data_IF_097331821466
#
_entry.id   IF_097331821466
#
_cell.length_a   1.000
_cell.length_b   1.000
_cell.length_c   1.000
_cell.angle_alpha   90.00
_cell.angle_beta   90.00
_cell.angle_gamma   90.00
#
_symmetry.space_group_name_H-M   'P 1'
#
loop_
_entity.id
_entity.type
_entity.pdbx_description
1 polymer ?
#
# COMPACT_ATOMS: atom_id res chain seq x y z
N UNK A 1 16.11 13.77 6.14
CA UNK A 1 15.03 12.93 6.30
C UNK A 1 15.38 11.85 7.31
N UNK A 2 14.92 10.84 8.27
CA UNK A 2 15.44 10.07 9.23
C UNK A 2 15.08 8.64 8.45
N UNK A 3 16.20 7.48 8.59
CA UNK A 3 16.14 6.38 8.29
C UNK A 3 15.58 5.29 8.92
N UNK A 4 14.51 4.51 8.44
CA UNK A 4 13.39 3.88 9.21
C UNK A 4 14.64 2.66 10.24
N UNK A 5 14.10 2.03 11.29
CA UNK A 5 14.98 1.26 12.07
C UNK A 5 14.60 0.23 11.39
N UNK A 6 15.50 -1.15 11.06
CA UNK A 6 15.21 -2.38 10.75
C UNK A 6 13.85 -3.07 11.71
N UNK A 7 13.53 -2.94 12.63
CA UNK A 7 12.15 -3.17 12.77
C UNK A 7 11.36 -3.00 12.20
N UNK A 8 10.84 -1.33 12.18
CA UNK A 8 9.77 -0.96 11.63
C UNK A 8 9.80 -1.45 9.96
N UNK A 9 11.12 -1.66 9.58
CA UNK A 9 10.44 -2.08 8.33
C UNK A 9 9.78 -3.54 7.96
N UNK A 10 10.62 -4.16 8.95
CA UNK A 10 9.70 -5.53 8.92
C UNK A 10 8.36 -5.19 9.00
N UNK A 11 7.84 -4.87 10.21
CA UNK A 11 6.73 -4.28 9.76
C UNK A 11 5.68 -3.94 9.15
N UNK A 12 6.31 -2.80 8.31
CA UNK A 12 5.82 -2.26 6.75
C UNK A 12 5.94 -3.17 6.22
N UNK A 13 6.93 -4.30 5.62
CA UNK A 13 6.97 -5.22 4.44
C UNK A 13 5.82 -6.75 4.93
N UNK A 14 5.84 -7.28 6.42
CA UNK A 14 4.86 -7.70 6.74
C UNK A 14 3.58 -7.10 6.55
N UNK A 15 2.69 -6.11 6.26
CA UNK A 15 1.92 -5.57 6.18
C UNK A 15 1.63 -5.29 4.51
N UNK A 16 2.78 -4.76 3.77
CA UNK A 16 2.53 -5.01 2.37
C UNK A 16 2.53 -6.38 1.80
N UNK A 17 3.28 -7.50 2.08
CA UNK A 17 3.14 -8.35 2.11
C UNK A 17 1.83 -9.60 2.01
N UNK A 18 1.15 -8.88 3.01
CA UNK A 18 -0.28 -9.41 2.81
C UNK A 18 -0.79 -8.80 1.81
N UNK A 19 -1.19 -7.69 1.33
CA UNK A 19 -1.43 -6.88 0.07
C UNK A 19 -0.86 -7.69 -1.14
N UNK A 20 0.10 -7.51 -1.41
CA UNK A 20 1.35 -8.11 -2.67
C UNK A 20 2.34 -9.00 -3.02
N UNK A 21 2.01 -9.76 -1.84
CA UNK A 21 2.98 -11.14 -2.09
C UNK A 21 4.42 -11.22 -2.01
N UNK A 22 4.11 -11.83 -3.14
CA UNK A 22 6.07 -11.73 -3.41
C UNK A 22 6.46 -10.96 -4.44
N UNK A 23 5.41 -10.02 -4.66
CA UNK A 23 5.78 -8.69 -5.81
C UNK A 23 6.32 -7.69 -5.41
N UNK A 24 6.63 -7.56 -3.70
CA UNK A 24 7.11 -6.69 -3.14
C UNK A 24 8.90 -5.96 -3.77
N UNK A 25 9.30 -7.33 -4.35
CA UNK A 25 10.54 -7.16 -5.11
C UNK A 25 10.39 -5.61 -6.29
N UNK A 26 9.33 -5.71 -6.80
CA UNK A 26 9.04 -5.07 -8.33
C UNK A 26 9.07 -3.54 -7.74
N UNK A 27 8.46 -3.81 -6.06
CA UNK A 27 8.47 -2.16 -6.04
C UNK A 27 9.44 -1.51 -5.42
N UNK A 28 10.88 -2.05 -4.92
CA UNK A 28 12.33 -1.80 -4.84
C UNK A 28 12.77 -1.52 -5.99
N UNK A 29 13.00 -2.57 -6.38
CA UNK A 29 13.64 -2.27 -7.35
C UNK A 29 13.93 -0.94 -8.90
N UNK A 30 13.04 -0.21 -8.65
CA UNK A 30 12.27 0.96 -9.47
C UNK A 30 13.88 2.28 -9.48
N UNK A 31 13.63 2.18 -10.52
CA UNK A 31 15.19 3.46 -11.06
C UNK A 31 15.03 4.82 -10.25
N UNK A 32 14.31 4.99 -9.43
CA UNK A 32 13.98 6.63 -8.97
C UNK A 32 15.07 6.72 -7.58
N UNK A 33 16.28 6.35 -7.30
CA UNK A 33 16.89 6.37 -6.38
C UNK A 33 17.74 7.92 -6.29
N UNK A 34 17.12 8.64 -7.73
CA UNK A 34 18.25 9.90 -7.89
C UNK A 34 17.14 10.89 -7.02
N UNK A 35 15.75 10.59 -6.67
CA UNK A 35 15.08 11.81 -5.79
C UNK A 35 15.56 11.82 -4.60
N UNK A 36 16.32 10.81 -3.24
CA UNK A 36 16.41 10.55 -2.34
C UNK A 36 17.69 11.42 -2.06
N UNK A 37 18.77 10.99 -3.00
CA UNK A 37 19.70 11.88 -2.80
C UNK A 37 19.45 13.49 -2.92
N UNK A 38 19.02 14.01 -3.63
CA UNK A 38 18.73 15.73 -3.71
C UNK A 38 17.55 16.12 -2.36
N UNK A 39 16.81 14.76 -2.09
CA UNK A 39 16.19 15.61 -0.77
C UNK A 39 16.64 15.55 0.66
N UNK A 40 18.19 15.15 0.29
CA UNK A 40 18.92 15.45 1.34
C UNK A 40 19.91 16.96 1.78
N UNK A 41 19.50 17.38 1.02
CA UNK A 41 20.09 18.69 0.92
C UNK A 41 18.99 19.73 1.13
N UNK A 42 17.91 19.65 1.84
CA UNK A 42 17.26 20.34 2.62
C UNK A 42 16.76 20.21 3.63
N UNK A 43 16.67 21.05 4.75
CA UNK A 43 16.06 21.07 6.07
C UNK A 43 14.88 20.18 6.09
N UNK A 44 14.62 18.95 7.35
CA UNK A 44 13.40 18.10 7.45
C UNK A 44 12.08 19.56 7.88
N UNK A 45 12.41 20.55 8.54
CA UNK A 45 11.51 21.46 8.87
C UNK A 45 10.61 22.41 7.66
N UNK A 46 11.49 22.30 6.37
CA UNK A 46 10.74 22.69 5.19
C UNK A 46 10.62 21.69 4.15
N UNK A 47 10.49 20.46 4.92
CA UNK A 47 9.96 19.18 4.33
C UNK A 47 8.45 18.86 4.16
N UNK A 48 7.52 19.01 3.38
CA UNK A 48 6.28 18.53 3.77
C UNK A 48 6.39 17.12 3.49
N UNK A 49 6.30 16.32 2.18
CA UNK A 49 7.07 15.36 1.83
C UNK A 49 7.40 14.99 0.92
N UNK A 50 8.28 14.19 0.70
CA UNK A 50 9.35 13.73 -0.60
C UNK A 50 8.48 12.42 -0.96
N UNK A 51 8.09 12.13 -2.28
CA UNK A 51 7.68 10.97 -2.99
C UNK A 51 6.06 10.76 -2.56
N UNK A 52 5.90 9.37 -2.23
CA UNK A 52 4.44 8.64 -1.75
C UNK A 52 4.55 8.22 -0.70
N UNK A 53 3.46 9.30 0.21
CA UNK A 53 3.04 8.37 1.22
C UNK A 53 2.52 6.78 1.76
N UNK A 54 3.02 6.18 1.79
CA UNK A 54 2.48 4.51 1.88
C UNK A 54 1.62 4.45 3.33
N UNK A 55 2.15 5.43 4.49
CA UNK A 55 1.29 5.21 5.64
C UNK A 55 2.04 6.09 6.78
N UNK A 56 1.39 6.08 7.52
CA UNK A 56 1.99 6.02 9.57
C UNK A 56 1.99 5.41 10.25
N UNK A 57 3.26 5.54 11.05
CA UNK A 57 3.02 4.49 12.11
C UNK A 57 2.08 5.12 13.85
N UNK A 58 1.45 4.42 13.90
CA UNK A 58 0.42 4.61 15.34
C UNK A 58 1.38 4.86 16.48
N UNK A 59 0.97 5.04 17.52
CA UNK A 59 1.39 4.97 18.73
C UNK A 59 1.86 3.55 19.71
N UNK A 60 1.19 2.49 18.84
CA UNK A 60 0.85 1.09 19.31
C UNK A 60 2.12 0.33 18.16
N UNK A 61 3.25 1.07 17.61
CA UNK A 61 4.06 0.79 16.68
C UNK A 61 3.23 -0.05 15.75
N UNK A 62 1.82 -0.68 15.11
CA UNK A 62 1.02 -0.46 14.03
C UNK A 62 0.92 0.37 12.63
N UNK A 63 1.70 -0.32 11.62
CA UNK A 63 1.56 0.87 11.10
C UNK A 63 0.54 0.90 9.71
N UNK A 64 -0.10 1.97 9.41
CA UNK A 64 -1.68 2.05 8.77
C UNK A 64 -1.11 2.03 7.28
N UNK A 65 -1.61 1.78 6.52
CA UNK A 65 -1.55 2.29 4.89
C UNK A 65 -2.78 3.12 4.74
N UNK A 66 -2.24 4.22 4.30
CA UNK A 66 -3.14 5.59 3.36
C UNK A 66 -3.30 4.82 2.17
N UNK A 67 -4.02 5.04 1.48
CA UNK A 67 -4.92 5.14 0.04
C UNK A 67 -4.26 5.62 -0.96
N UNK A 68 -3.24 6.60 -0.59
CA UNK A 68 -2.13 7.12 -1.80
C UNK A 68 -1.28 6.11 -2.00
N UNK A 69 -0.94 5.18 -1.30
CA UNK A 69 -0.13 3.67 -1.68
C UNK A 69 -0.93 2.55 -2.29
N UNK A 70 -2.53 3.28 -2.55
CA UNK A 70 -2.99 2.23 -3.63
C UNK A 70 -2.40 1.89 -5.17
N UNK A 71 -2.02 3.17 -5.99
CA UNK A 71 -1.37 3.53 -7.26
C UNK A 71 -0.33 2.85 -7.11
N UNK A 72 0.32 1.90 -6.29
CA UNK A 72 1.87 1.34 -6.05
C UNK A 72 1.21 -0.06 -5.84
N UNK A 73 0.58 -0.20 -5.39
CA UNK A 73 -0.22 -1.84 -4.83
C UNK A 73 -0.83 -2.20 -6.11
N UNK A 74 -1.97 -1.68 -6.62
CA UNK A 74 -3.11 -1.90 -7.53
C UNK A 74 -2.26 -2.93 -8.33
N UNK A 75 -1.42 -2.46 -9.25
CA UNK A 75 -0.59 -3.27 -10.51
C UNK A 75 -0.11 -4.79 -10.09
N UNK A 76 -0.22 -4.73 -8.57
CA UNK A 76 0.35 -6.38 -8.60
C UNK A 76 -0.92 -7.32 -7.76
N UNK A 77 -2.03 -6.22 -7.47
CA UNK A 77 -2.55 -7.08 -6.35
C UNK A 77 -4.50 -7.55 -7.02
N UNK A 78 -4.42 -8.89 -6.90
CA UNK A 78 -4.98 -9.24 -7.84
C UNK A 78 -6.33 -9.72 -8.12
N UNK A 79 -7.79 -8.68 -7.15
CA UNK A 79 -8.72 -8.78 -7.23
C UNK A 79 -9.73 -7.68 -6.68
N UNK A 80 -10.80 -7.46 -7.50
CA UNK A 80 -12.11 -6.82 -7.62
C UNK A 80 -13.42 -6.42 -6.65
N UNK A 81 -13.66 -5.43 -6.76
CA UNK A 81 -14.98 -4.49 -6.47
C UNK A 81 -15.47 -4.61 -5.20
N UNK A 82 -16.08 -2.96 -4.56
CA UNK A 82 -16.42 -1.63 -4.91
C UNK A 82 -16.88 -1.01 -3.61
N UNK A 83 -16.06 0.18 -3.14
CA UNK A 83 -16.19 0.27 -1.29
C UNK A 83 -15.99 1.77 -1.62
N UNK A 84 -16.75 2.41 -2.52
CA UNK A 84 -16.31 4.46 -2.24
C UNK A 84 -16.71 4.92 -1.17
N UNK A 85 -17.89 4.23 -0.28
CA UNK A 85 -18.67 4.90 0.58
C UNK A 85 -18.15 4.40 2.47
N UNK A 86 -16.94 3.52 2.29
CA UNK A 86 -16.33 3.03 3.31
C UNK A 86 -17.21 1.74 4.22
N UNK A 87 -18.32 1.19 3.03
CA UNK A 87 -19.10 0.01 3.92
C UNK A 87 -18.34 -1.55 2.99
N UNK A 88 -18.26 -2.31 4.08
CA UNK A 88 -17.75 -3.75 3.93
C UNK A 88 -18.89 -4.14 2.36
N UNK A 89 -18.09 -4.88 1.60
CA UNK A 89 -18.09 -5.57 0.47
C UNK A 89 -19.13 -6.83 0.71
N UNK A 90 -20.72 -6.34 0.36
CA UNK A 90 -21.65 -7.45 0.61
C UNK A 90 -21.58 -8.56 -0.12
N UNK A 91 -21.39 -9.66 0.33
CA UNK A 91 -21.62 -11.61 -0.93
C UNK A 91 -22.93 -11.10 -2.26
N UNK A 92 -23.78 -10.04 -2.17
CA UNK A 92 -24.32 -9.62 -3.31
C UNK A 92 -23.65 -8.69 -4.61
N UNK A 93 -22.68 -8.01 -4.16
CA UNK A 93 -22.04 -6.80 -4.75
C UNK A 93 -20.49 -7.49 -5.15
N UNK A 94 -20.02 -8.82 -5.20
CA UNK A 94 -19.45 -9.62 -5.19
C UNK A 94 -19.25 -10.12 -7.05
N UNK A 95 -18.44 -9.62 -7.68
CA UNK A 95 -18.70 -9.97 -9.31
C UNK A 95 -17.60 -11.17 -9.40
N UNK A 96 -16.17 -11.13 -9.06
CA UNK A 96 -15.26 -12.08 -9.09
C UNK A 96 -14.18 -11.93 -7.98
N UNK A 97 -14.07 -13.07 -7.36
CA UNK A 97 -13.16 -13.29 -6.45
C UNK A 97 -11.97 -14.28 -7.08
N UNK A 98 -11.09 -14.05 -6.60
CA UNK A 98 -9.55 -14.98 -6.99
C UNK A 98 -9.72 -16.19 -6.22
N UNK A 99 -9.49 -17.62 -6.66
CA UNK A 99 -10.09 -18.92 -6.41
C UNK A 99 -8.95 -19.11 -4.78
N UNK A 100 -8.09 -18.32 -5.06
CA UNK A 100 -7.09 -18.39 -3.62
C UNK A 100 -7.34 -17.61 -2.40
N UNK A 101 -8.11 -16.62 -2.33
CA UNK A 101 -8.72 -15.79 -1.11
C UNK A 101 -8.66 -16.53 -0.11
N UNK A 102 -7.72 -16.71 1.18
CA UNK A 102 -7.71 -16.81 2.23
C UNK A 102 -8.57 -16.18 3.31
N UNK A 103 -9.54 -16.80 3.91
CA UNK A 103 -10.11 -15.40 5.05
C UNK A 103 -9.71 -15.08 5.92
N UNK A 104 -9.40 -13.87 6.02
CA UNK A 104 -8.53 -12.29 6.29
C UNK A 104 -7.12 -11.96 5.60
N UNK A 105 -7.46 -12.52 4.22
CA UNK A 105 -6.17 -12.23 3.09
C UNK A 105 -6.31 -10.79 3.22
N UNK A 106 -5.56 -9.51 3.25
CA UNK A 106 -5.89 -8.25 2.72
C UNK A 106 -5.71 -8.10 0.87
N UNK A 107 -6.89 -7.87 1.07
CA UNK A 107 -6.99 -7.72 -0.70
C UNK A 107 -7.71 -6.04 -1.27
N UNK A 108 -7.31 -6.27 -2.25
CA UNK A 108 -7.16 -4.93 -3.14
C UNK A 108 -8.75 -4.89 -3.66
N UNK A 109 -9.14 -3.83 -3.82
CA UNK A 109 -10.65 -3.67 -4.01
C UNK A 109 -10.91 -2.84 -5.51
N UNK A 110 -11.09 -3.16 -6.73
CA UNK A 110 -11.20 -2.78 -8.13
C UNK A 110 -12.23 -2.53 -8.53
N UNK A 111 -13.10 -1.42 -9.44
CA UNK A 111 -13.88 -1.70 -10.09
C UNK A 111 -14.18 -2.38 -10.72
N UNK A 112 -15.45 -2.79 -12.13
CA UNK A 112 -16.02 -3.49 -13.13
C UNK A 112 -14.91 -3.04 -14.38
N UNK A 113 -14.26 -1.48 -14.26
CA UNK A 113 -13.44 -1.56 -14.74
C UNK A 113 -12.15 -1.09 -14.65
N UNK A 114 -11.28 -2.01 -14.29
CA UNK A 114 -10.28 -1.92 -13.38
C UNK A 114 -9.54 -1.30 -12.88
N UNK A 115 -10.66 -0.26 -12.20
CA UNK A 115 -10.18 0.82 -11.70
C UNK A 115 -9.68 0.45 -10.33
N UNK A 116 -8.19 1.04 -9.40
CA UNK A 116 -8.40 0.62 -8.13
C UNK A 116 -8.77 1.60 -6.67
N UNK A 117 -9.97 0.78 -6.13
CA UNK A 117 -10.54 2.07 -5.48
C UNK A 117 -10.46 1.41 -3.97
N UNK A 118 -10.14 0.72 -2.92
CA UNK A 118 -9.45 0.63 -1.60
C UNK A 118 -8.46 -0.24 -1.50
N UNK A 119 -7.74 -0.29 -0.25
CA UNK A 119 -7.23 -1.18 0.12
C UNK A 119 -8.15 -1.69 1.69
N UNK A 120 -8.41 -3.06 1.01
CA UNK A 120 -8.90 -4.06 2.49
C UNK A 120 -8.14 -4.93 3.37
#
# INVERSE_FOLDING_TARGET
MKRLSEERTKILFEKLAKYIGPNIKLLIERPDEKILKLANTIPPEQLISVGTCFGKFTKSNKFRLHVTALNYIAPYAQQKQQFLYGHHVAKSGLGLISENAEQYQGVVVYSMSDLPLVLE
#
